data_IF_020763144100
#
_entry.id   IF_020763144100
#
_cell.length_a   1.000
_cell.length_b   1.000
_cell.length_c   1.000
_cell.angle_alpha   90.00
_cell.angle_beta   90.00
_cell.angle_gamma   90.00
#
_symmetry.space_group_name_H-M   'P 1'
#
loop_
_entity.id
_entity.type
_entity.pdbx_description
1 polymer ?
#
# COMPACT_ATOMS: atom_id res chain seq x y z
N UNK A 1 -9.07 -3.41 -22.38
CA UNK A 1 -9.23 -3.53 -20.91
C UNK A 1 -8.50 -2.37 -20.28
N UNK A 2 -8.95 -1.92 -19.13
CA UNK A 2 -8.92 -0.88 -18.13
C UNK A 2 -7.87 -1.53 -17.41
N UNK A 3 -6.99 -0.93 -16.95
CA UNK A 3 -6.38 -1.04 -15.97
C UNK A 3 -6.09 -0.02 -14.23
N UNK A 4 -5.87 -0.30 -13.67
CA UNK A 4 -6.51 0.72 -12.22
C UNK A 4 -4.73 0.43 -11.42
N UNK A 5 -4.29 1.76 -11.16
CA UNK A 5 -2.53 2.30 -10.10
C UNK A 5 -3.55 2.34 -9.15
N UNK A 6 -3.17 1.70 -8.23
CA UNK A 6 -2.88 2.64 -7.04
C UNK A 6 -1.52 3.26 -6.09
N UNK A 7 -1.03 4.51 -6.04
CA UNK A 7 -0.09 4.35 -5.37
C UNK A 7 -0.23 4.83 -4.00
N UNK A 8 0.56 4.53 -2.67
CA UNK A 8 0.52 4.55 -1.34
C UNK A 8 1.51 5.35 -1.11
N UNK A 9 1.61 6.47 -0.48
CA UNK A 9 2.77 7.19 0.29
C UNK A 9 3.47 6.28 1.48
N UNK A 10 5.07 6.29 1.50
CA UNK A 10 5.31 5.31 2.47
C UNK A 10 5.40 6.34 3.43
N UNK A 11 5.28 7.06 4.14
CA UNK A 11 5.40 7.97 5.17
C UNK A 11 4.07 9.19 5.31
N UNK A 12 4.47 9.42 6.32
CA UNK A 12 3.24 10.92 6.94
C UNK A 12 2.46 12.02 5.91
N UNK A 13 3.42 12.28 4.65
CA UNK A 13 3.49 13.31 3.54
C UNK A 13 2.56 12.73 2.33
N UNK A 14 1.64 13.62 1.89
CA UNK A 14 1.05 13.21 0.35
C UNK A 14 1.69 13.11 -0.42
N UNK A 15 1.10 12.18 -1.50
CA UNK A 15 1.60 11.94 -2.59
C UNK A 15 1.78 13.36 -3.69
N UNK A 16 3.07 13.49 -4.11
CA UNK A 16 3.50 14.71 -4.63
C UNK A 16 2.38 14.59 -5.76
N UNK A 17 2.30 15.76 -6.26
CA UNK A 17 1.52 15.97 -7.50
C UNK A 17 2.67 15.64 -8.98
N UNK A 18 3.84 16.15 -8.80
CA UNK A 18 4.89 15.37 -9.87
C UNK A 18 4.70 14.13 -10.26
N UNK A 19 4.39 13.01 -9.45
CA UNK A 19 4.25 11.98 -9.99
C UNK A 19 3.23 11.92 -11.39
N UNK A 20 2.14 12.37 -11.77
CA UNK A 20 1.50 12.12 -13.04
C UNK A 20 2.45 12.55 -13.96
N UNK A 21 3.50 13.89 -13.55
CA UNK A 21 4.30 14.60 -15.00
C UNK A 21 4.81 13.31 -15.69
N UNK A 22 5.70 12.46 -14.46
CA UNK A 22 6.78 11.37 -14.65
C UNK A 22 5.99 9.93 -15.59
N UNK A 23 4.59 10.06 -15.43
CA UNK A 23 3.94 9.25 -16.17
C UNK A 23 3.85 8.80 -17.21
N UNK A 24 4.56 8.24 -17.74
CA UNK A 24 4.57 8.00 -19.64
C UNK A 24 3.68 7.23 -20.01
N UNK A 25 2.31 6.95 -19.42
CA UNK A 25 1.20 5.84 -20.19
C UNK A 25 -0.11 6.81 -20.33
N UNK A 26 -1.09 6.80 -21.05
CA UNK A 26 -2.12 7.61 -21.10
C UNK A 26 -2.48 7.35 -19.73
N UNK A 27 -3.13 8.52 -19.08
CA UNK A 27 -3.88 8.73 -18.07
C UNK A 27 -5.56 8.83 -18.59
N UNK A 28 -6.66 8.23 -17.91
CA UNK A 28 -7.96 8.27 -17.79
C UNK A 28 -8.75 9.15 -17.19
N UNK A 29 -8.87 8.57 -15.44
CA UNK A 29 -9.11 9.49 -14.70
C UNK A 29 -7.80 9.02 -13.69
N UNK A 30 -8.28 10.47 -12.32
CA UNK A 30 -7.06 10.14 -11.07
C UNK A 30 -8.25 10.49 -10.12
N UNK A 31 -8.24 9.75 -8.94
CA UNK A 31 -8.59 10.17 -7.66
C UNK A 31 -8.12 9.87 -6.49
N UNK A 32 -7.90 10.79 -5.73
CA UNK A 32 -6.80 10.87 -4.62
C UNK A 32 -7.99 10.60 -3.21
N UNK A 33 -7.39 9.84 -2.16
CA UNK A 33 -7.85 9.65 -0.82
C UNK A 33 -8.05 10.90 -0.23
N UNK A 34 -8.78 11.26 0.74
CA UNK A 34 -8.89 12.74 1.62
C UNK A 34 -7.63 13.15 1.74
N UNK A 35 -7.30 11.83 2.64
CA UNK A 35 -5.90 12.36 3.22
C UNK A 35 -4.81 12.85 2.49
N UNK A 36 -4.79 12.56 1.06
CA UNK A 36 -4.03 12.93 0.08
C UNK A 36 -2.28 11.52 -0.10
N UNK A 37 -2.62 10.80 0.56
CA UNK A 37 -1.91 9.69 0.86
C UNK A 37 -1.82 8.42 -0.42
N UNK A 38 -3.27 8.56 -0.84
CA UNK A 38 -3.35 7.26 -1.97
C UNK A 38 -4.09 8.50 -3.06
N UNK A 39 -3.43 7.53 -4.72
CA UNK A 39 -3.64 8.17 -5.67
C UNK A 39 -3.81 6.84 -6.30
N UNK A 40 -4.99 7.27 -6.88
CA UNK A 40 -5.82 5.58 -7.56
C UNK A 40 -5.83 6.41 -9.53
N UNK A 41 -4.72 6.04 -10.72
CA UNK A 41 -5.04 6.37 -11.74
C UNK A 41 -5.56 4.90 -12.44
N UNK A 42 -6.56 5.26 -13.33
CA UNK A 42 -7.36 4.39 -14.24
C UNK A 42 -6.68 4.86 -16.01
N UNK A 43 -6.48 3.94 -16.51
CA UNK A 43 -5.87 3.97 -17.72
C UNK A 43 -6.36 3.22 -18.41
N UNK A 44 -6.74 3.46 -20.00
CA UNK A 44 -6.89 2.28 -20.71
C UNK A 44 -6.11 1.05 -21.61
N UNK A 45 -4.93 1.44 -20.80
CA UNK A 45 -3.59 0.37 -20.96
C UNK A 45 -3.92 -0.73 -20.48
N UNK A 46 -3.61 -2.04 -20.73
CA UNK A 46 -3.42 -3.32 -20.20
C UNK A 46 -2.16 -3.19 -18.97
N UNK A 47 -2.60 -4.18 -17.68
CA UNK A 47 -1.70 -3.91 -16.61
C UNK A 47 -0.06 -4.53 -17.24
N UNK A 48 0.05 -5.29 -18.02
CA UNK A 48 1.16 -5.35 -18.79
C UNK A 48 2.34 -4.72 -19.18
N UNK A 49 1.55 -3.61 -20.04
CA UNK A 49 2.19 -2.64 -20.41
C UNK A 49 2.40 -1.55 -19.85
N UNK A 50 1.11 -1.28 -18.24
CA UNK A 50 1.80 -0.44 -17.24
C UNK A 50 2.83 -0.81 -16.75
N UNK A 51 3.38 -2.25 -15.99
CA UNK A 51 4.41 -2.67 -15.41
C UNK A 51 5.46 -2.60 -15.59
N UNK A 52 5.25 -2.13 -17.18
CA UNK A 52 6.47 -2.01 -18.51
C UNK A 52 6.95 -0.93 -18.45
N UNK A 53 5.99 0.35 -18.42
CA UNK A 53 6.53 1.82 -18.44
C UNK A 53 6.93 1.86 -16.70
N UNK A 54 6.32 1.53 -15.63
CA UNK A 54 6.72 1.29 -14.54
C UNK A 54 8.55 0.90 -14.20
N UNK A 55 8.90 0.11 -14.92
CA UNK A 55 10.01 -0.35 -14.89
C UNK A 55 11.12 0.79 -14.63
N UNK A 56 11.71 0.45 -13.34
CA UNK A 56 12.62 1.83 -13.45
C UNK A 56 12.33 3.01 -12.69
N UNK A 57 11.13 3.18 -12.78
CA UNK A 57 10.16 4.21 -12.26
C UNK A 57 10.32 4.60 -10.21
N UNK A 58 11.16 5.36 -10.18
CA UNK A 58 11.70 5.30 -9.08
C UNK A 58 10.33 6.16 -8.24
N UNK A 59 10.07 5.92 -6.86
CA UNK A 59 8.87 6.55 -6.43
C UNK A 59 9.46 5.72 -5.38
N UNK A 60 9.01 6.57 -4.05
CA UNK A 60 9.24 6.66 -2.53
C UNK A 60 7.91 6.05 -1.94
N UNK A 61 7.49 4.98 -2.26
CA UNK A 61 6.04 4.36 -1.76
C UNK A 61 5.80 3.08 -2.63
N UNK A 62 4.96 2.65 -2.36
CA UNK A 62 3.67 1.07 -2.65
C UNK A 62 3.87 1.52 -3.90
N UNK A 63 3.18 0.78 -5.40
CA UNK A 63 2.61 1.02 -6.51
C UNK A 63 1.98 -0.74 -6.51
N UNK A 64 0.70 -0.63 -7.03
CA UNK A 64 -0.04 -1.77 -7.11
C UNK A 64 -1.04 -1.64 -8.35
N UNK A 65 -0.61 -2.53 -9.47
CA UNK A 65 -1.56 -2.67 -10.55
C UNK A 65 -2.24 -3.71 -10.59
N UNK A 66 -3.53 -3.57 -10.63
CA UNK A 66 -4.53 -4.04 -10.85
C UNK A 66 -5.33 -4.12 -12.19
N UNK A 67 -5.54 -5.12 -13.01
CA UNK A 67 -6.38 -6.05 -14.07
C UNK A 67 -8.04 -4.87 -13.92
N UNK A 68 -8.32 -4.57 -14.85
CA UNK A 68 -9.67 -4.14 -15.05
C UNK A 68 -10.70 -3.23 -13.66
N UNK A 69 -11.89 -3.36 -13.79
CA UNK A 69 -12.42 -2.05 -12.45
C UNK A 69 -13.12 -3.46 -11.84
N UNK A 70 -12.18 -3.85 -10.76
CA UNK A 70 -13.11 -4.52 -9.60
C UNK A 70 -14.12 -4.00 -9.15
N UNK A 71 -15.23 -4.66 -8.42
CA UNK A 71 -16.42 -4.12 -7.77
C UNK A 71 -15.57 -4.43 -6.37
N UNK A 72 -16.19 -3.43 -5.26
CA UNK A 72 -16.23 -3.52 -4.02
C UNK A 72 -15.31 -4.70 -3.47
N UNK A 73 -14.63 -4.73 -2.84
CA UNK A 73 -14.24 -5.74 -2.15
C UNK A 73 -15.37 -6.43 -0.94
N UNK A 74 -15.70 -7.86 -1.21
CA UNK A 74 -16.70 -8.28 -0.29
C UNK A 74 -16.38 -8.78 0.83
N UNK A 75 -15.20 -9.15 1.05
CA UNK A 75 -14.35 -9.72 2.00
C UNK A 75 -13.31 -9.04 2.40
N UNK A 76 -12.85 -8.38 3.57
CA UNK A 76 -11.58 -8.16 3.94
C UNK A 76 -10.95 -9.13 4.83
N UNK A 77 -9.95 -9.16 4.98
CA UNK A 77 -8.98 -10.53 5.72
C UNK A 77 -7.51 -9.43 6.47
N UNK A 78 -7.91 -9.26 7.35
CA UNK A 78 -6.47 -8.11 8.36
C UNK A 78 -6.16 -9.46 9.91
N UNK A 79 -4.23 -9.14 9.35
CA UNK A 79 -3.95 -9.34 10.20
C UNK A 79 -4.43 -8.36 11.40
N UNK A 80 -4.33 -9.10 13.22
CA UNK A 80 -4.61 -8.36 14.05
C UNK A 80 -3.33 -7.19 15.14
N UNK A 81 -2.35 -8.08 15.23
CA UNK A 81 -1.28 -7.46 15.70
C UNK A 81 -0.65 -6.34 14.86
N UNK A 82 -0.31 -5.51 15.37
CA UNK A 82 0.39 -3.94 14.39
C UNK A 82 -0.48 -3.88 12.96
N UNK A 83 -1.81 -4.28 13.04
CA UNK A 83 -2.73 -4.06 11.76
C UNK A 83 -4.06 -3.22 12.08
N UNK A 84 -4.50 -3.78 12.91
CA UNK A 84 -6.09 -3.44 13.73
C UNK A 84 -5.77 -3.09 15.47
N UNK A 85 -4.87 -3.50 15.62
CA UNK A 85 -4.38 -3.05 17.27
C UNK A 85 -2.91 -2.72 16.88
N UNK A 86 -2.31 -1.70 17.60
CA UNK A 86 -0.70 -0.46 17.58
C UNK A 86 -0.17 -2.00 18.41
N UNK A 87 -0.15 -2.91 19.09
CA UNK A 87 0.51 -3.51 20.09
C UNK A 87 0.34 -5.24 19.45
N UNK A 88 1.58 -5.92 19.91
CA UNK A 88 1.98 -7.13 19.47
C UNK A 88 1.72 -7.95 20.97
N UNK A 89 0.15 -8.76 20.47
CA UNK A 89 -0.32 -9.33 21.77
C UNK A 89 0.26 -10.09 22.38
N UNK A 90 1.42 -10.63 22.13
CA UNK A 90 2.48 -11.93 22.36
C UNK A 90 3.03 -10.94 23.59
N UNK A 91 4.09 -9.61 23.14
CA UNK A 91 4.46 -8.82 24.38
C UNK A 91 3.33 -8.29 25.16
N UNK A 92 2.31 -8.58 25.12
CA UNK A 92 1.27 -7.21 26.16
C UNK A 92 0.44 -9.10 26.94
N UNK A 93 0.97 -9.63 26.57
CA UNK A 93 0.89 -10.95 27.71
C UNK A 93 2.01 -11.89 28.41
N UNK A 94 3.23 -11.04 27.80
CA UNK A 94 4.29 -11.60 28.50
C UNK A 94 4.57 -10.51 29.29
N UNK A 95 4.14 -9.51 29.04
CA UNK A 95 4.16 -8.06 30.47
C UNK A 95 3.61 -8.44 31.62
N UNK A 96 2.01 -8.89 31.04
CA UNK A 96 1.23 -9.75 32.35
C UNK A 96 1.81 -10.69 33.33
N UNK A 97 3.01 -11.42 32.80
CA UNK A 97 3.16 -12.42 33.76
C UNK A 97 4.84 -12.14 33.84
N UNK A 98 5.45 -11.37 33.87
CA UNK A 98 6.84 -10.33 33.95
C UNK A 98 7.66 -11.29 32.99
N UNK A 99 7.27 -11.90 31.84
CA UNK A 99 8.44 -12.40 30.96
C UNK A 99 9.09 -11.87 29.86
N UNK A 100 8.81 -11.22 30.02
CA UNK A 100 9.38 -9.72 28.57
C UNK A 100 10.42 -9.98 28.37
N UNK A 101 11.72 -9.88 29.17
CA UNK A 101 13.20 -10.11 28.69
C UNK A 101 13.16 -11.63 27.91
N UNK A 102 12.58 -12.90 28.28
CA UNK A 102 12.48 -13.95 27.94
C UNK A 102 11.54 -13.97 26.57
N UNK A 103 10.53 -13.38 26.41
CA UNK A 103 10.39 -13.32 24.79
C UNK A 103 11.02 -12.44 24.07
N UNK A 104 11.69 -11.52 24.67
CA UNK A 104 12.16 -10.48 23.70
C UNK A 104 13.58 -11.36 23.24
N UNK A 105 14.34 -11.81 24.04
CA UNK A 105 15.30 -12.71 23.55
C UNK A 105 15.09 -14.02 23.03
N UNK A 106 14.19 -14.11 22.23
CA UNK A 106 13.40 -14.90 21.45
C UNK A 106 13.35 -14.44 20.13
N UNK A 107 12.17 -13.64 20.14
CA UNK A 107 11.88 -12.87 18.96
C UNK A 107 13.52 -12.01 18.20
N UNK A 108 14.11 -11.49 19.03
CA UNK A 108 15.01 -10.67 18.51
C UNK A 108 16.49 -11.91 17.70
N UNK A 109 15.99 -12.84 17.04
CA UNK A 109 16.56 -13.52 16.51
C UNK A 109 16.67 -13.90 15.16
#
# INVERSE_FOLDING_TARGET
>A
MTSKIICIAPDDGPIEETILERIQFQISDVRRSDDGRALCILTPQTAKSVNQSLEGFDFDGDILVLKGARSAPQLLICDMDSTIVESETLDDLAASFDLQDQVAAITER
#
